data_IF_898371668187
#
_entry.id   IF_898371668187
#
_cell.length_a   1.000
_cell.length_b   1.000
_cell.length_c   1.000
_cell.angle_alpha   90.00
_cell.angle_beta   90.00
_cell.angle_gamma   90.00
#
_symmetry.space_group_name_H-M   'P 1'
#
loop_
_entity.id
_entity.type
_entity.pdbx_description
1 polymer ?
#
# COMPACT_ATOMS: atom_id res chain seq x y z
N UNK A 1 29.34 -61.06 37.46
CA UNK A 1 29.45 -59.75 37.58
C UNK A 1 29.71 -58.65 36.79
N UNK A 2 31.63 -58.85 36.57
CA UNK A 2 31.78 -58.01 35.56
C UNK A 2 31.25 -57.96 34.31
N UNK A 3 30.48 -58.67 33.66
CA UNK A 3 29.96 -58.46 31.98
C UNK A 3 28.25 -57.53 32.25
N UNK A 4 27.75 -57.87 33.38
CA UNK A 4 26.90 -57.11 34.04
C UNK A 4 26.93 -55.47 33.68
N UNK A 5 28.28 -55.14 34.53
CA UNK A 5 28.45 -53.77 35.27
C UNK A 5 29.27 -53.14 33.27
N UNK A 6 30.12 -54.18 32.78
CA UNK A 6 30.56 -53.84 31.23
C UNK A 6 29.43 -53.19 30.29
N UNK A 7 28.09 -54.13 30.27
CA UNK A 7 26.93 -53.51 29.74
C UNK A 7 25.99 -51.78 30.05
N UNK A 8 26.11 -52.33 31.22
CA UNK A 8 25.54 -51.47 32.09
C UNK A 8 25.76 -49.68 31.74
N UNK A 9 27.77 -49.81 31.49
CA UNK A 9 28.05 -48.54 31.36
C UNK A 9 27.94 -48.26 29.77
N UNK A 10 28.03 -49.48 29.08
CA UNK A 10 27.74 -48.96 27.57
C UNK A 10 26.69 -48.24 27.17
N UNK A 11 25.54 -49.02 27.92
CA UNK A 11 24.00 -48.46 27.93
C UNK A 11 23.60 -47.10 28.35
N UNK A 12 24.22 -46.76 29.40
CA UNK A 12 24.79 -45.35 29.55
C UNK A 12 25.30 -44.92 29.00
N UNK A 13 26.50 -44.47 28.61
CA UNK A 13 26.68 -44.05 27.40
C UNK A 13 26.09 -43.82 26.50
N UNK A 14 25.53 -44.83 25.89
CA UNK A 14 25.02 -44.81 24.66
C UNK A 14 23.69 -43.71 24.54
N UNK A 15 22.86 -44.35 25.90
CA UNK A 15 21.58 -43.59 25.83
C UNK A 15 21.78 -42.27 26.63
N UNK A 16 22.94 -41.86 26.62
CA UNK A 16 23.24 -40.33 27.28
C UNK A 16 23.62 -39.30 25.94
N UNK A 17 24.44 -40.33 24.96
CA UNK A 17 24.87 -39.62 23.64
C UNK A 17 23.62 -39.66 22.96
N UNK A 18 22.85 -40.46 22.70
CA UNK A 18 21.32 -40.73 21.80
C UNK A 18 20.38 -39.27 22.55
N UNK A 19 20.24 -39.16 23.74
CA UNK A 19 19.22 -37.97 24.70
C UNK A 19 20.02 -36.53 24.26
N UNK A 20 21.12 -36.29 24.33
CA UNK A 20 21.67 -35.03 23.93
C UNK A 20 21.88 -34.59 22.07
N UNK A 21 22.35 -35.98 21.72
CA UNK A 21 21.84 -35.36 20.38
C UNK A 21 20.30 -35.28 19.98
N UNK A 22 18.87 -36.00 20.43
CA UNK A 22 17.92 -35.81 20.27
C UNK A 22 17.32 -34.32 20.56
N UNK A 23 18.02 -33.43 22.34
CA UNK A 23 18.03 -32.36 22.74
C UNK A 23 18.63 -31.59 21.59
N UNK A 24 19.56 -31.72 21.09
CA UNK A 24 20.54 -30.83 19.80
C UNK A 24 19.51 -30.60 18.69
N UNK A 25 18.95 -31.59 18.37
CA UNK A 25 17.94 -31.63 17.15
C UNK A 25 16.64 -31.12 17.72
N UNK A 26 15.98 -31.25 18.72
CA UNK A 26 15.04 -30.43 19.21
C UNK A 26 15.19 -28.82 18.99
N UNK A 27 16.05 -28.90 20.10
CA UNK A 27 16.77 -27.05 19.98
C UNK A 27 17.14 -26.46 18.65
N UNK A 28 17.34 -27.36 17.57
CA UNK A 28 17.68 -26.82 16.29
C UNK A 28 16.21 -26.64 15.45
N UNK A 29 15.40 -27.45 15.76
CA UNK A 29 13.84 -27.49 15.21
C UNK A 29 13.21 -26.24 15.94
N UNK A 30 13.25 -25.82 16.81
CA UNK A 30 12.71 -24.46 17.65
C UNK A 30 13.04 -23.66 17.17
N UNK A 31 14.76 -23.58 16.64
CA UNK A 31 15.04 -22.05 16.46
C UNK A 31 14.71 -21.72 14.64
N UNK A 32 14.67 -23.25 13.80
CA UNK A 32 14.26 -22.99 12.20
C UNK A 32 12.89 -22.39 12.66
N UNK A 33 11.83 -23.13 13.33
CA UNK A 33 10.67 -22.04 13.41
C UNK A 33 10.79 -20.78 13.69
N UNK A 34 11.01 -19.76 14.60
CA UNK A 34 11.37 -18.46 14.96
C UNK A 34 12.08 -18.27 13.90
N UNK A 35 12.91 -18.23 13.20
CA UNK A 35 13.54 -17.78 11.85
C UNK A 35 12.79 -17.49 11.04
N UNK A 36 11.59 -19.02 10.17
CA UNK A 36 10.87 -18.66 9.62
C UNK A 36 9.94 -17.80 9.96
N UNK A 37 9.20 -17.76 11.02
CA UNK A 37 8.14 -16.87 11.69
C UNK A 37 9.07 -15.37 11.59
N UNK A 38 10.45 -15.09 11.79
CA UNK A 38 11.01 -13.79 11.73
C UNK A 38 10.82 -13.54 10.20
N UNK A 39 11.56 -14.42 9.46
CA UNK A 39 11.76 -14.22 7.47
C UNK A 39 10.06 -14.23 7.27
N UNK A 40 9.20 -14.26 7.78
CA UNK A 40 7.60 -13.93 7.26
C UNK A 40 7.34 -12.87 7.20
N UNK A 41 7.85 -11.97 8.87
CA UNK A 41 7.83 -10.75 8.77
C UNK A 41 7.87 -9.71 7.83
N UNK A 42 9.72 -10.31 6.94
CA UNK A 42 10.13 -9.17 6.22
C UNK A 42 10.00 -9.68 4.49
N UNK A 43 9.45 -10.91 4.65
CA UNK A 43 9.33 -11.32 3.25
C UNK A 43 7.08 -11.35 2.79
N UNK A 44 6.73 -10.05 2.74
CA UNK A 44 5.41 -10.59 2.33
C UNK A 44 5.44 -10.97 0.88
N UNK A 45 5.14 -11.75 0.68
CA UNK A 45 5.22 -12.89 -0.63
C UNK A 45 6.01 -12.42 -1.67
N UNK A 46 7.13 -13.01 -1.56
CA UNK A 46 8.24 -13.21 -2.64
C UNK A 46 7.59 -14.12 -3.63
N UNK A 47 7.00 -14.03 -4.40
CA UNK A 47 6.39 -14.51 -5.76
C UNK A 47 5.04 -14.32 -6.43
N UNK A 48 4.21 -14.02 -5.09
CA UNK A 48 2.80 -14.10 -5.73
C UNK A 48 2.30 -12.84 -6.00
N UNK A 49 1.36 -12.87 -6.47
CA UNK A 49 0.42 -11.24 -6.75
C UNK A 49 -0.52 -11.23 -5.72
N UNK A 50 -0.73 -10.48 -4.70
CA UNK A 50 -1.94 -11.41 -3.86
C UNK A 50 -2.80 -10.34 -4.17
N UNK A 51 -3.65 -11.26 -4.60
CA UNK A 51 -4.92 -10.45 -5.38
C UNK A 51 -6.07 -9.73 -4.53
N UNK A 52 -5.90 -9.94 -3.05
CA UNK A 52 -6.38 -8.80 -2.31
C UNK A 52 -5.42 -7.53 -2.07
N UNK A 53 -4.45 -7.27 -2.73
CA UNK A 53 -3.95 -5.87 -2.86
C UNK A 53 -5.17 -5.07 -3.37
N UNK A 54 -4.96 -3.89 -3.10
CA UNK A 54 -5.21 -2.68 -4.13
C UNK A 54 -4.31 -2.40 -4.81
N UNK A 55 -4.77 -2.56 -6.10
CA UNK A 55 -4.38 -1.96 -6.96
C UNK A 55 -4.71 -1.42 -8.38
N UNK A 56 -6.02 -0.87 -8.20
CA UNK A 56 -6.86 -0.21 -9.50
C UNK A 56 -7.08 0.56 -8.49
N UNK A 57 -6.34 1.83 -9.04
CA UNK A 57 -6.93 3.06 -8.23
C UNK A 57 -7.31 3.93 -9.38
N UNK A 58 -8.04 4.94 -9.11
CA UNK A 58 -8.79 6.46 -9.97
C UNK A 58 -8.73 7.28 -8.36
N UNK A 59 -9.39 8.79 -9.71
CA UNK A 59 -9.37 9.77 -8.67
C UNK A 59 -10.27 10.58 -9.65
N UNK A 60 -11.50 10.87 -9.71
CA UNK A 60 -12.47 11.96 -10.06
C UNK A 60 -12.67 13.40 -9.54
N UNK A 61 -11.79 14.11 -9.92
CA UNK A 61 -12.42 15.73 -9.42
C UNK A 61 -13.02 16.83 -10.08
N UNK A 62 -14.29 17.09 -9.12
CA UNK A 62 -15.15 18.00 -9.93
C UNK A 62 -16.04 19.12 -8.74
N UNK A 63 -16.26 20.00 -9.29
CA UNK A 63 -17.01 21.14 -8.66
C UNK A 63 -18.86 20.34 -7.93
N UNK A 64 -18.58 20.32 -6.50
CA UNK A 64 -20.06 19.43 -6.60
C UNK A 64 -20.88 20.45 -6.14
N UNK A 65 -20.25 21.94 -5.54
CA UNK A 65 -21.35 22.65 -5.13
C UNK A 65 -21.14 23.93 -5.82
N UNK A 66 -22.30 24.44 -6.60
CA UNK A 66 -21.92 25.94 -7.42
C UNK A 66 -21.36 26.71 -7.24
N UNK A 67 -21.23 27.10 -5.67
CA UNK A 67 -20.53 28.47 -5.34
C UNK A 67 -18.87 28.03 -4.90
N UNK A 68 -18.60 26.45 -5.72
CA UNK A 68 -16.84 26.35 -5.43
C UNK A 68 -16.66 26.18 -7.21
N UNK A 69 -15.09 26.53 -7.43
CA UNK A 69 -14.74 26.29 -8.84
C UNK A 69 -12.93 25.81 -8.46
N UNK A 70 -12.98 24.96 -9.46
CA UNK A 70 -11.11 24.33 -9.58
C UNK A 70 -11.00 23.00 -9.40
N UNK A 71 -12.19 22.46 -9.09
CA UNK A 71 -12.32 21.06 -9.21
C UNK A 71 -11.98 20.32 -7.82
N UNK A 72 -12.50 20.99 -6.60
CA UNK A 72 -11.99 20.95 -4.99
C UNK A 72 -12.60 19.46 -4.92
N UNK A 73 -13.74 19.14 -4.82
CA UNK A 73 -14.61 17.66 -4.44
C UNK A 73 -13.70 16.79 -5.39
N UNK A 74 -13.96 15.21 -4.90
CA UNK A 74 -13.16 14.15 -5.60
C UNK A 74 -13.63 12.94 -5.13
N UNK A 75 -13.97 12.07 -6.14
CA UNK A 75 -14.35 10.58 -5.44
C UNK A 75 -12.66 9.75 -5.77
N UNK A 76 -12.44 9.24 -5.14
CA UNK A 76 -11.43 8.35 -5.33
C UNK A 76 -11.77 6.56 -5.08
N UNK A 77 -11.61 6.29 -5.87
CA UNK A 77 -11.87 3.89 -6.25
C UNK A 77 -10.23 3.76 -5.68
N UNK A 78 -10.14 3.01 -4.72
CA UNK A 78 -9.33 2.27 -4.25
C UNK A 78 -9.92 0.34 -4.38
N UNK A 79 -9.53 -0.07 -5.72
CA UNK A 79 -9.99 -1.48 -5.46
C UNK A 79 -9.00 -2.92 -5.47
N UNK A 80 -8.92 -3.89 -5.70
CA UNK A 80 -8.29 -4.82 -5.75
C UNK A 80 -8.87 -5.51 -7.19
N UNK A 81 -8.03 -6.57 -7.36
CA UNK A 81 -8.28 -7.60 -8.73
C UNK A 81 -9.54 -7.47 -8.59
N UNK A 82 -10.09 -8.34 -7.55
CA UNK A 82 -11.87 -8.83 -8.32
C UNK A 82 -12.62 -7.41 -8.21
N UNK A 83 -12.09 -6.36 -7.94
CA UNK A 83 -13.08 -5.33 -7.70
C UNK A 83 -13.67 -4.62 -6.94
N UNK A 84 -13.28 -5.40 -5.53
CA UNK A 84 -13.71 -5.42 -4.37
C UNK A 84 -12.55 -4.23 -3.62
N UNK A 85 -13.40 -3.21 -2.87
CA UNK A 85 -12.62 -2.41 -2.12
C UNK A 85 -13.25 -0.99 -1.40
N UNK A 86 -13.02 0.03 -1.84
CA UNK A 86 -13.94 1.14 -1.59
C UNK A 86 -13.66 2.53 -2.55
N UNK A 87 -14.77 3.24 -2.13
CA UNK A 87 -14.68 4.65 -3.13
C UNK A 87 -14.88 5.46 -1.83
N UNK A 88 -13.83 6.49 -1.75
CA UNK A 88 -13.89 7.67 -0.74
C UNK A 88 -14.66 9.32 -1.60
N UNK A 89 -15.49 9.66 -1.09
CA UNK A 89 -15.77 10.93 -1.40
C UNK A 89 -15.68 11.75 -0.29
N UNK A 90 -15.03 13.39 -1.20
CA UNK A 90 -14.81 14.40 -0.53
C UNK A 90 -15.68 15.46 -0.91
N UNK A 91 -16.62 15.77 -0.46
CA UNK A 91 -17.46 17.25 -0.54
C UNK A 91 -17.13 18.16 -0.01
N UNK A 92 -16.06 19.43 -0.84
CA UNK A 92 -15.10 20.31 -0.24
C UNK A 92 -15.60 21.83 -0.41
N UNK A 93 -16.58 22.42 0.55
CA UNK A 93 -17.05 23.48 0.23
C UNK A 93 -16.17 24.91 1.47
N UNK A 94 -16.51 26.16 1.38
CA UNK A 94 -15.48 26.96 1.93
C UNK A 94 -15.19 27.47 3.68
N UNK A 95 -16.18 26.69 3.99
CA UNK A 95 -15.78 26.51 5.18
C UNK A 95 -16.53 25.21 6.09
N UNK A 96 -16.36 24.37 5.40
CA UNK A 96 -16.30 22.96 5.76
C UNK A 96 -16.60 22.24 4.95
N UNK A 97 -15.96 20.78 4.91
CA UNK A 97 -15.79 19.32 4.06
C UNK A 97 -16.42 18.56 4.70
N UNK A 98 -17.02 17.53 3.63
CA UNK A 98 -17.81 16.17 4.32
C UNK A 98 -17.34 15.14 3.43
N UNK A 99 -16.76 14.25 4.42
CA UNK A 99 -16.54 12.97 3.45
C UNK A 99 -16.80 11.55 4.08
N UNK A 100 -17.07 10.78 2.64
CA UNK A 100 -18.02 9.54 2.93
C UNK A 100 -17.09 8.71 2.23
N UNK A 101 -17.50 7.65 2.96
CA UNK A 101 -16.56 5.79 2.11
C UNK A 101 -18.52 4.79 1.84
N UNK A 102 -17.80 4.33 0.69
CA UNK A 102 -18.72 3.37 0.13
C UNK A 102 -18.04 2.13 -0.26
N UNK A 103 -18.83 0.77 0.62
CA UNK A 103 -18.46 -0.70 0.40
C UNK A 103 -18.25 -0.84 -1.18
N UNK A 104 -17.34 -0.90 -1.96
CA UNK A 104 -17.75 -1.88 -3.51
C UNK A 104 -17.41 -3.09 -3.24
N UNK A 105 -18.02 -3.96 -3.88
CA UNK A 105 -18.12 -5.55 -4.34
C UNK A 105 -18.41 -6.05 -5.80
N UNK A 106 -17.02 -6.06 -6.16
CA UNK A 106 -17.08 -7.14 -7.63
C UNK A 106 -17.90 -5.40 -8.98
N UNK A 107 -17.20 -4.19 -8.20
CA UNK A 107 -17.12 -3.45 -9.05
C UNK A 107 -18.47 -2.33 -8.83
N UNK A 108 -19.35 -3.17 -8.21
CA UNK A 108 -20.81 -2.42 -7.50
C UNK A 108 -20.65 -2.12 -6.27
N UNK A 109 -21.56 -1.07 -6.15
CA UNK A 109 -21.83 -0.92 -4.33
C UNK A 109 -22.91 -1.00 -4.27
N UNK A 110 -23.27 -1.37 -2.95
CA UNK A 110 -24.83 -1.99 -2.23
C UNK A 110 -26.03 -0.75 -1.94
N UNK A 111 -25.18 0.87 -1.85
CA UNK A 111 -25.55 1.92 -2.33
C UNK A 111 -25.15 2.56 -3.04
N UNK A 112 -26.69 3.30 -3.53
CA UNK A 112 -26.59 4.38 -4.75
C UNK A 112 -25.09 5.26 -4.50
N UNK A 113 -24.48 4.85 -5.88
CA UNK A 113 -23.45 5.69 -6.46
C UNK A 113 -23.70 7.04 -7.15
N UNK A 114 -23.13 7.91 -6.85
CA UNK A 114 -23.09 9.21 -7.18
C UNK A 114 -22.50 9.20 -8.30
N UNK A 115 -22.59 9.91 -9.93
CA UNK A 115 -21.92 9.84 -11.29
C UNK A 115 -20.98 9.94 -10.96
N UNK A 116 -20.12 10.55 -10.06
CA UNK A 116 -18.93 10.86 -10.11
C UNK A 116 -17.85 9.54 -9.07
N UNK A 117 -18.66 9.06 -8.66
CA UNK A 117 -18.38 7.48 -7.46
C UNK A 117 -17.94 6.59 -8.29
N UNK A 118 -19.03 6.55 -9.40
CA UNK A 118 -19.20 5.50 -10.37
C UNK A 118 -18.18 5.82 -11.69
N UNK A 119 -17.85 7.06 -11.58
CA UNK A 119 -17.14 7.26 -12.98
C UNK A 119 -15.58 6.94 -12.32
N UNK A 120 -15.68 7.09 -10.76
CA UNK A 120 -14.27 6.69 -10.14
C UNK A 120 -13.90 5.11 -9.97
N UNK A 121 -14.72 4.50 -9.77
CA UNK A 121 -15.04 3.42 -10.00
C UNK A 121 -14.34 2.66 -11.15
N UNK A 122 -15.28 2.84 -12.28
CA UNK A 122 -14.99 2.73 -13.76
C UNK A 122 -13.34 2.60 -14.12
N UNK A 123 -12.78 4.22 -13.86
CA UNK A 123 -12.06 4.54 -14.58
C UNK A 123 -10.40 4.02 -13.76
N UNK A 124 -10.72 3.31 -12.50
CA UNK A 124 -9.76 2.43 -11.69
C UNK A 124 -9.90 1.06 -11.98
N UNK A 125 -11.03 0.10 -12.87
CA UNK A 125 -11.21 -0.85 -13.52
C UNK A 125 -10.65 -1.15 -14.60
N UNK A 126 -10.69 0.32 -15.59
CA UNK A 126 -9.84 0.66 -16.86
C UNK A 126 -8.38 0.62 -16.72
N UNK A 127 -8.05 0.79 -15.58
CA UNK A 127 -6.51 0.94 -15.03
C UNK A 127 -6.31 2.73 -16.00
N UNK A 128 -7.00 3.62 -15.30
CA UNK A 128 -6.50 4.98 -16.14
C UNK A 128 -6.14 5.93 -14.69
N UNK A 129 -5.39 5.11 -13.78
CA UNK A 129 -4.47 5.82 -13.18
C UNK A 129 -4.87 7.02 -12.23
N UNK A 130 -4.12 7.36 -11.32
CA UNK A 130 -5.25 8.36 -10.35
C UNK A 130 -5.75 9.00 -10.47
N UNK A 131 -4.94 10.20 -12.23
CA UNK A 131 -6.07 11.25 -12.34
C UNK A 131 -6.91 10.72 -13.98
N UNK A 132 -7.09 9.97 -13.86
CA UNK A 132 -7.99 9.19 -15.17
C UNK A 132 -7.57 9.32 -16.86
N UNK A 133 -6.51 9.33 -16.50
CA UNK A 133 -5.47 9.33 -17.95
C UNK A 133 -5.28 7.69 -18.12
N UNK A 134 -5.57 7.58 -19.32
CA UNK A 134 -5.05 5.54 -19.65
C UNK A 134 -3.63 5.78 -19.11
N UNK A 135 -3.57 4.72 -18.60
CA UNK A 135 -2.42 4.11 -18.13
C UNK A 135 -1.63 3.48 -19.62
N UNK A 136 -1.24 4.26 -20.52
CA UNK A 136 -0.32 3.64 -21.43
C UNK A 136 0.54 2.54 -20.83
N UNK A 137 -0.21 1.26 -21.34
CA UNK A 137 0.20 0.02 -21.43
C UNK A 137 1.50 0.23 -22.56
N UNK A 138 2.66 0.75 -22.19
CA UNK A 138 4.12 0.20 -22.51
C UNK A 138 4.73 -0.21 -21.17
N UNK A 139 5.13 -1.37 -21.73
CA UNK A 139 6.12 -2.04 -19.94
C UNK A 139 6.78 -1.36 -19.11
N UNK A 140 7.18 -2.10 -18.50
CA UNK A 140 8.57 -2.12 -16.73
C UNK A 140 8.07 -0.76 -16.35
N UNK A 141 8.05 -1.15 -14.95
CA UNK A 141 7.53 -0.41 -13.70
C UNK A 141 8.64 0.68 -13.80
N UNK A 142 8.08 2.08 -13.56
CA UNK A 142 8.17 3.07 -12.98
C UNK A 142 7.30 3.78 -12.12
N UNK A 143 7.62 2.95 -10.73
CA UNK A 143 7.15 3.89 -9.26
C UNK A 143 7.96 4.88 -9.45
N UNK A 144 7.21 6.05 -10.05
CA UNK A 144 7.88 7.05 -9.57
C UNK A 144 8.03 7.18 -8.58
N UNK A 145 8.92 7.13 -7.24
CA UNK A 145 9.41 7.72 -6.13
C UNK A 145 9.89 8.74 -6.40
N UNK A 146 8.82 9.63 -6.29
CA UNK A 146 9.16 11.06 -5.93
C UNK A 146 10.05 11.35 -4.69
N UNK A 147 11.55 11.43 -4.58
CA UNK A 147 12.08 11.70 -3.77
C UNK A 147 11.60 12.61 -2.52
N UNK A 148 11.75 12.03 -1.11
CA UNK A 148 11.56 13.08 -0.48
C UNK A 148 12.43 14.46 0.00
N UNK A 149 12.10 15.42 -1.14
CA UNK A 149 12.91 16.57 -0.82
C UNK A 149 12.50 17.09 0.78
N UNK A 150 13.77 17.14 1.28
CA UNK A 150 14.04 17.55 2.90
C UNK A 150 13.38 19.29 2.69
N UNK A 151 13.51 19.78 3.98
CA UNK A 151 13.02 21.09 4.20
C UNK A 151 14.87 21.93 4.55
N UNK A 152 14.82 22.62 3.51
CA UNK A 152 16.13 23.68 3.85
C UNK A 152 16.99 24.35 2.65
N UNK A 153 16.64 25.67 2.15
CA UNK A 153 17.45 26.16 1.75
C UNK A 153 16.64 27.58 1.10
N UNK A 154 16.67 28.27 2.07
CA UNK A 154 16.47 29.54 1.94
C UNK A 154 17.55 30.06 0.92
N UNK A 155 17.01 30.92 -0.88
CA UNK A 155 17.95 31.04 -1.48
C UNK A 155 17.18 32.70 -2.33
N UNK A 156 18.03 33.60 -2.86
CA UNK A 156 17.83 35.00 -2.36
C UNK A 156 16.82 34.94 -3.42
N UNK A 157 15.90 36.60 -2.97
CA UNK A 157 15.25 37.51 -3.62
C UNK A 157 15.21 37.57 -5.11
N UNK A 158 13.62 37.41 -6.22
CA UNK A 158 14.35 38.01 -7.47
C UNK A 158 13.60 39.51 -7.32
N UNK A 159 14.60 40.57 -8.27
CA UNK A 159 14.25 41.70 -8.04
C UNK A 159 12.66 42.21 -8.74
N UNK A 160 11.61 43.23 -8.40
CA UNK A 160 10.90 43.44 -8.65
C UNK A 160 11.10 44.28 -9.57
N UNK A 161 10.49 44.18 -10.68
CA UNK A 161 10.72 44.64 -11.78
C UNK A 161 10.17 45.77 -11.74
N UNK A 162 10.52 47.21 -11.89
CA UNK A 162 10.23 48.56 -11.89
C UNK A 162 9.13 48.61 -13.02
N UNK A 163 8.12 49.55 -12.67
CA UNK A 163 6.90 50.18 -13.53
C UNK A 163 7.69 51.07 -14.56
N UNK A 164 7.95 51.10 -15.62
CA UNK A 164 7.95 52.30 -16.32
C UNK A 164 6.64 53.26 -16.82
N UNK A 165 6.68 54.48 -15.60
CA UNK A 165 6.07 55.81 -16.61
C UNK A 165 4.93 55.77 -17.45
N UNK A 166 3.96 56.08 -17.39
CA UNK A 166 2.69 57.35 -17.88
C UNK A 166 3.77 58.40 -18.22
N UNK A 167 3.73 59.33 -19.28
CA UNK A 167 2.85 60.45 -19.28
C UNK A 167 2.58 60.60 -20.66
N UNK A 168 1.11 61.40 -21.10
CA UNK A 168 0.59 62.09 -21.83
C UNK A 168 0.61 62.16 -23.79
N UNK A 169 -0.89 61.52 -23.63
CA UNK A 169 -1.36 62.09 -25.32
C UNK A 169 -2.75 62.46 -24.69
#
# INVERSE_FOLDING_TARGET
MLSIILSVTGSLLGASGLLLGLLALRRARSAVRDCRTAVQRFAPDAGGVDLRSIRDIAMVRYDALEEMSGARSFSLAMLNTAGDGVVLTSINGRTESRTYAKIVEGGEAAEALSPEEYRAIRAARLGQGPDGSPTGGNGLGAVSVVPATGPGADGPGRPRAADPARPKG
#
